data_IF_421726067891
#
_entry.id   IF_421726067891
#
_cell.length_a   1.000
_cell.length_b   1.000
_cell.length_c   1.000
_cell.angle_alpha   90.00
_cell.angle_beta   90.00
_cell.angle_gamma   90.00
#
_symmetry.space_group_name_H-M   'P 1'
#
loop_
_entity.id
_entity.type
_entity.pdbx_description
1 polymer ?
#
# COMPACT_ATOMS: atom_id res chain seq x y z
N UNK A 1 -26.63 55.82 -46.27
CA UNK A 1 -26.12 54.44 -45.42
C UNK A 1 -25.27 53.76 -46.63
N UNK A 2 -23.95 53.64 -46.43
CA UNK A 2 -23.21 52.87 -47.36
C UNK A 2 -22.95 51.22 -46.56
N UNK A 3 -23.61 50.65 -46.75
CA UNK A 3 -23.56 49.03 -46.68
C UNK A 3 -21.98 48.39 -46.69
N UNK A 4 -21.30 48.12 -45.75
CA UNK A 4 -19.93 47.09 -46.39
C UNK A 4 -20.20 45.66 -46.85
N UNK A 5 -19.62 45.54 -47.33
CA UNK A 5 -19.38 44.12 -48.26
C UNK A 5 -19.01 43.11 -46.96
N UNK A 6 -20.08 41.94 -47.04
CA UNK A 6 -19.20 41.36 -45.92
C UNK A 6 -18.37 40.12 -46.36
N UNK A 7 -17.73 39.50 -45.82
CA UNK A 7 -16.51 38.91 -46.12
C UNK A 7 -16.49 37.60 -47.10
N UNK A 8 -15.59 37.33 -47.87
CA UNK A 8 -15.59 36.75 -48.89
C UNK A 8 -15.57 35.18 -48.83
N UNK A 9 -16.59 34.10 -49.16
CA UNK A 9 -16.67 32.84 -48.89
C UNK A 9 -15.66 31.97 -48.48
N UNK A 10 -14.13 31.88 -49.73
CA UNK A 10 -13.06 31.67 -49.67
C UNK A 10 -12.10 31.32 -48.61
N UNK A 11 -12.42 32.89 -47.97
CA UNK A 11 -11.63 33.18 -46.25
C UNK A 11 -12.39 32.35 -45.24
N UNK A 12 -13.95 32.13 -45.08
CA UNK A 12 -14.56 31.27 -44.40
C UNK A 12 -14.49 30.15 -44.65
N UNK A 13 -14.05 29.57 -45.42
CA UNK A 13 -13.83 27.65 -45.62
C UNK A 13 -12.30 27.53 -45.30
N UNK A 14 -11.25 28.26 -45.57
CA UNK A 14 -10.21 28.31 -44.85
C UNK A 14 -10.00 28.37 -43.31
N UNK A 15 -10.80 29.58 -43.05
CA UNK A 15 -10.31 29.82 -41.33
C UNK A 15 -11.16 28.28 -40.81
N UNK A 16 -12.53 27.80 -41.59
CA UNK A 16 -13.17 26.67 -40.60
C UNK A 16 -12.26 25.67 -40.92
N UNK A 17 -11.46 25.42 -42.22
CA UNK A 17 -10.47 24.36 -42.06
C UNK A 17 -9.27 24.33 -41.14
N UNK A 18 -8.67 25.57 -40.94
CA UNK A 18 -7.79 26.04 -39.48
C UNK A 18 -8.16 25.58 -38.64
N UNK A 19 -9.53 26.25 -37.95
CA UNK A 19 -9.87 25.91 -36.70
C UNK A 19 -10.37 24.81 -36.39
N UNK A 20 -11.07 23.65 -37.63
CA UNK A 20 -11.08 22.26 -37.32
C UNK A 20 -9.72 21.18 -37.34
N UNK A 21 -8.87 21.79 -37.57
CA UNK A 21 -7.28 21.13 -37.70
C UNK A 21 -6.73 21.94 -36.15
N UNK A 22 -6.96 23.17 -36.01
CA UNK A 22 -6.17 23.02 -33.97
C UNK A 22 -7.25 22.46 -33.49
N UNK A 23 -8.55 22.32 -33.46
CA UNK A 23 -9.24 21.67 -32.50
C UNK A 23 -8.97 19.86 -32.38
N UNK A 24 -8.45 19.62 -33.89
CA UNK A 24 -8.60 18.34 -34.06
C UNK A 24 -6.92 18.04 -33.09
N UNK A 25 -5.52 18.98 -33.48
CA UNK A 25 -4.87 18.85 -33.01
C UNK A 25 -4.53 18.43 -31.41
N UNK A 26 -5.51 19.76 -31.07
CA UNK A 26 -5.77 19.61 -29.23
C UNK A 26 -6.15 18.64 -29.07
N UNK A 27 -7.13 17.85 -29.68
CA UNK A 27 -8.34 16.74 -28.89
C UNK A 27 -6.55 15.43 -28.88
N UNK A 28 -6.08 15.28 -30.05
CA UNK A 28 -5.00 14.19 -29.97
C UNK A 28 -4.09 14.02 -28.76
N UNK A 29 -3.60 15.01 -28.77
CA UNK A 29 -2.25 15.36 -27.87
C UNK A 29 -2.95 15.33 -26.18
N UNK A 30 -4.31 15.51 -25.92
CA UNK A 30 -4.59 15.59 -24.97
C UNK A 30 -5.17 13.60 -24.10
N UNK A 31 -5.51 13.06 -25.54
CA UNK A 31 -5.63 11.47 -25.19
C UNK A 31 -4.52 10.68 -25.38
N UNK A 32 -3.38 11.42 -25.91
CA UNK A 32 -2.05 10.72 -25.78
C UNK A 32 -1.47 10.91 -24.67
N UNK A 33 -1.55 12.35 -23.96
CA UNK A 33 -0.38 12.09 -22.69
C UNK A 33 -1.81 11.03 -21.70
N UNK A 34 -3.50 11.03 -21.67
CA UNK A 34 -3.73 10.03 -20.82
C UNK A 34 -3.43 8.50 -21.40
N UNK A 35 -3.30 8.20 -22.41
CA UNK A 35 -2.85 6.76 -22.25
C UNK A 35 -1.50 6.49 -21.71
N UNK A 36 -0.74 7.50 -21.95
CA UNK A 36 1.28 7.42 -21.35
C UNK A 36 0.79 7.56 -19.64
N UNK A 37 -0.38 7.84 -19.14
CA UNK A 37 -0.53 7.93 -17.88
C UNK A 37 -0.90 6.75 -17.45
N UNK A 38 -1.78 6.40 -17.98
CA UNK A 38 -2.51 5.10 -17.58
C UNK A 38 -1.50 3.52 -18.13
N UNK A 39 -0.96 3.27 -18.66
CA UNK A 39 0.75 2.80 -19.17
C UNK A 39 1.85 3.04 -17.75
N UNK A 40 1.93 4.19 -17.41
CA UNK A 40 3.34 3.85 -16.34
C UNK A 40 2.23 3.60 -15.30
N UNK A 41 1.24 3.90 -15.10
CA UNK A 41 0.69 3.47 -13.43
C UNK A 41 0.77 2.07 -14.16
N UNK A 42 -0.18 1.32 -15.09
CA UNK A 42 0.24 0.14 -15.08
C UNK A 42 1.11 -0.81 -14.92
N UNK A 43 2.25 -0.02 -15.55
CA UNK A 43 3.87 -0.53 -15.59
C UNK A 43 4.35 -0.05 -13.87
N UNK A 44 3.73 0.73 -13.17
CA UNK A 44 4.14 1.14 -11.63
C UNK A 44 3.70 -0.40 -10.85
N UNK A 45 2.42 -0.61 -10.58
CA UNK A 45 1.72 -1.45 -10.57
C UNK A 45 2.32 -2.78 -10.74
N UNK A 46 2.53 -3.07 -12.02
CA UNK A 46 3.48 -4.34 -12.17
C UNK A 46 4.56 -4.79 -11.80
N UNK A 47 5.45 -3.46 -11.52
CA UNK A 47 6.94 -3.35 -10.76
C UNK A 47 6.85 -3.24 -9.30
N UNK A 48 5.47 -2.74 -8.81
CA UNK A 48 5.96 -2.98 -7.07
C UNK A 48 5.16 -4.25 -7.17
N UNK A 49 4.50 -5.12 -7.97
CA UNK A 49 3.55 -6.62 -7.55
C UNK A 49 4.87 -7.42 -7.86
N UNK A 50 5.64 -7.09 -8.46
CA UNK A 50 6.85 -7.98 -8.90
C UNK A 50 7.90 -7.96 -8.03
N UNK A 51 8.36 -6.92 -7.36
CA UNK A 51 9.41 -6.17 -6.26
C UNK A 51 8.39 -7.08 -5.35
N UNK A 52 7.22 -7.22 -4.38
CA UNK A 52 6.55 -7.59 -3.89
C UNK A 52 6.99 -8.99 -3.73
N UNK A 53 6.12 -10.02 -4.68
CA UNK A 53 6.48 -11.06 -4.73
C UNK A 53 7.73 -11.58 -4.60
N UNK A 54 8.81 -11.01 -4.95
CA UNK A 54 10.21 -11.30 -5.04
C UNK A 54 10.26 -11.30 -3.08
N UNK A 55 10.47 -10.04 -3.08
CA UNK A 55 10.11 -10.46 -1.12
C UNK A 55 9.45 -11.51 -0.80
N UNK A 56 8.27 -11.61 -0.84
CA UNK A 56 7.34 -12.58 0.18
C UNK A 56 8.05 -14.21 -1.13
N UNK A 57 8.64 -14.54 -1.85
CA UNK A 57 9.56 -15.65 -1.82
C UNK A 57 10.85 -15.92 -1.12
N UNK A 58 11.10 -15.06 -1.02
CA UNK A 58 12.19 -14.61 0.22
C UNK A 58 12.09 -14.94 2.01
N UNK A 59 10.28 -14.55 1.86
CA UNK A 59 9.89 -14.60 3.37
C UNK A 59 9.47 -15.99 3.33
N UNK A 60 9.08 -16.62 2.60
CA UNK A 60 8.58 -18.22 2.60
C UNK A 60 10.27 -18.91 2.69
N UNK A 61 11.12 -18.82 1.90
CA UNK A 61 12.08 -19.52 2.04
C UNK A 61 12.41 -19.46 3.71
N UNK A 62 12.49 -18.27 4.26
CA UNK A 62 13.24 -17.80 5.70
C UNK A 62 12.41 -18.35 6.49
N UNK A 63 11.26 -18.20 6.29
CA UNK A 63 10.34 -19.16 7.52
C UNK A 63 9.74 -20.05 7.23
N UNK A 64 9.73 -20.75 6.54
CA UNK A 64 9.72 -22.01 5.97
C UNK A 64 7.96 -22.38 5.51
N UNK A 65 7.28 -21.10 4.78
CA UNK A 65 6.40 -20.93 4.26
C UNK A 65 6.09 -21.61 3.32
N UNK A 66 5.08 -22.72 3.22
CA UNK A 66 4.59 -23.28 1.44
C UNK A 66 3.22 -23.05 1.65
N UNK A 67 2.28 -22.68 0.56
CA UNK A 67 1.21 -22.91 0.31
C UNK A 67 1.10 -23.65 -0.74
N UNK A 68 -0.57 -24.34 -0.23
CA UNK A 68 -0.78 -25.33 -1.42
C UNK A 68 -1.62 -25.47 -2.35
N UNK A 69 -2.57 -24.48 -2.59
CA UNK A 69 -3.39 -23.92 -3.63
C UNK A 69 -2.28 -22.62 -4.51
N UNK A 70 -2.93 -22.10 -5.56
CA UNK A 70 -2.77 -21.06 -6.05
C UNK A 70 -3.33 -19.64 -5.66
N UNK A 71 -4.73 -20.08 -5.33
CA UNK A 71 -5.73 -19.21 -4.79
C UNK A 71 -5.09 -18.39 -3.17
N UNK A 72 -4.33 -19.55 -2.41
CA UNK A 72 -3.89 -19.60 -0.93
C UNK A 72 -2.72 -18.78 -1.01
N UNK A 73 -1.81 -19.04 -1.77
CA UNK A 73 -0.33 -18.26 -1.95
C UNK A 73 -0.82 -16.91 -2.50
N UNK A 74 -1.88 -16.43 -3.52
CA UNK A 74 -2.40 -15.03 -4.09
C UNK A 74 -2.80 -14.39 -2.64
N UNK A 75 -3.82 -14.93 -2.09
CA UNK A 75 -4.33 -14.38 -1.11
C UNK A 75 -3.04 -14.06 0.22
N UNK A 76 -2.19 -15.00 0.41
CA UNK A 76 -1.37 -14.60 1.53
C UNK A 76 -0.18 -13.26 0.68
N UNK A 77 0.22 -13.11 -0.30
CA UNK A 77 0.82 -12.77 -0.63
C UNK A 77 0.12 -11.28 -0.68
N UNK A 78 -1.19 -10.96 -0.77
CA UNK A 78 -1.87 -9.73 -0.82
C UNK A 78 -1.59 -9.20 0.77
N UNK A 79 -2.09 -10.29 1.69
CA UNK A 79 -1.96 -9.61 3.47
C UNK A 79 -0.57 -9.63 3.69
N UNK A 80 0.90 -9.95 3.00
CA UNK A 80 1.67 -10.03 3.12
C UNK A 80 2.20 -8.67 2.47
N UNK A 81 1.76 -7.83 1.03
CA UNK A 81 1.96 -6.79 0.76
C UNK A 81 1.09 -5.98 1.34
N UNK A 82 0.10 -5.95 2.00
CA UNK A 82 -0.83 -4.70 3.07
C UNK A 82 0.19 -4.81 4.30
N UNK A 83 0.56 -5.94 5.18
CA UNK A 83 1.82 -5.46 5.69
C UNK A 83 3.06 -4.98 6.41
N UNK A 84 3.65 -5.04 4.65
CA UNK A 84 4.53 -4.16 4.72
C UNK A 84 4.50 -3.31 4.62
N UNK A 85 3.49 -2.32 3.92
CA UNK A 85 2.91 -1.06 3.93
C UNK A 85 2.72 -0.72 5.64
N UNK A 86 1.87 -1.63 6.39
CA UNK A 86 2.21 -1.51 7.81
C UNK A 86 3.31 -1.08 8.85
N UNK A 87 3.59 -1.91 8.30
CA UNK A 87 5.52 -1.96 8.89
C UNK A 87 5.88 -0.77 8.87
N UNK A 88 6.22 -0.33 7.32
CA UNK A 88 6.77 1.18 7.03
C UNK A 88 6.39 2.40 7.78
N UNK A 89 4.61 2.33 7.86
CA UNK A 89 4.14 3.38 8.50
C UNK A 89 4.30 3.39 10.10
N UNK A 90 4.52 1.99 10.68
CA UNK A 90 4.58 1.85 12.20
C UNK A 90 6.31 2.67 12.36
N UNK A 91 6.93 2.08 11.68
CA UNK A 91 8.45 2.29 11.57
C UNK A 91 8.61 3.76 11.50
N UNK A 92 7.34 4.66 10.54
CA UNK A 92 7.88 6.19 10.74
C UNK A 92 7.23 6.73 12.15
N UNK A 93 6.35 6.09 12.90
CA UNK A 93 5.78 6.24 14.01
C UNK A 93 6.58 6.25 15.22
N UNK A 94 7.44 5.25 15.02
CA UNK A 94 7.62 4.75 16.37
C UNK A 94 9.27 4.37 15.94
N UNK A 95 10.45 5.03 16.03
CA UNK A 95 11.78 5.03 15.45
C UNK A 95 12.54 4.39 16.64
N UNK A 96 12.09 3.90 17.71
CA UNK A 96 12.58 3.31 18.98
C UNK A 96 12.73 1.43 18.54
N UNK A 97 11.31 1.45 17.47
CA UNK A 97 11.84 0.21 17.10
C UNK A 97 11.86 -0.06 15.77
N UNK A 98 12.25 -1.18 15.57
CA UNK A 98 12.24 -1.26 14.57
C UNK A 98 11.51 -2.48 13.60
N UNK A 99 10.65 -1.92 12.64
CA UNK A 99 9.20 -2.63 11.81
C UNK A 99 10.00 -3.49 10.43
N UNK A 100 9.15 -4.79 10.96
CA UNK A 100 9.78 -4.90 9.18
C UNK A 100 8.86 -6.93 8.96
N UNK A 101 9.69 -7.29 8.07
CA UNK A 101 9.12 -8.63 8.10
C UNK A 101 9.12 -9.61 9.21
N UNK A 102 8.12 -10.09 9.87
CA UNK A 102 8.10 -11.20 10.81
C UNK A 102 7.81 -12.34 10.10
N UNK A 103 7.53 -13.60 11.02
CA UNK A 103 6.96 -15.24 10.82
C UNK A 103 5.56 -15.04 10.38
N UNK A 104 4.80 -13.82 11.00
CA UNK A 104 3.29 -13.16 10.71
C UNK A 104 2.75 -12.33 9.75
N UNK A 105 3.80 -11.96 9.30
CA UNK A 105 3.40 -10.66 7.64
C UNK A 105 2.38 -11.65 7.18
N UNK A 106 2.20 -13.10 6.74
CA UNK A 106 1.55 -13.14 5.78
C UNK A 106 -0.21 -13.70 6.60
N UNK A 107 -0.24 -13.01 7.73
CA UNK A 107 -1.81 -13.04 8.63
C UNK A 107 -2.24 -12.14 8.50
N UNK A 108 -3.67 -11.74 8.80
CA UNK A 108 -4.21 -10.96 9.33
C UNK A 108 -4.46 -10.76 10.79
N UNK A 109 -4.78 -9.49 11.10
CA UNK A 109 -5.17 -9.51 12.86
C UNK A 109 -6.21 -10.34 13.87
N UNK A 110 -7.04 -10.51 12.77
CA UNK A 110 -8.05 -11.42 13.30
C UNK A 110 -7.09 -13.08 13.44
N UNK A 111 -6.97 -13.48 12.53
CA UNK A 111 -6.37 -14.67 12.16
C UNK A 111 -4.44 -15.04 13.11
N UNK A 112 -4.36 -13.87 13.01
CA UNK A 112 -3.18 -13.69 14.81
C UNK A 112 -3.59 -14.18 15.95
N UNK A 113 -4.46 -13.30 16.05
CA UNK A 113 -5.33 -13.51 17.67
C UNK A 113 -6.10 -14.76 17.78
N UNK A 114 -6.64 -15.23 16.81
CA UNK A 114 -7.03 -16.73 17.15
C UNK A 114 -6.02 -17.68 16.97
N UNK A 115 -5.24 -17.38 16.30
CA UNK A 115 -3.83 -18.85 16.44
C UNK A 115 -2.75 -18.51 17.57
N UNK A 116 -2.14 -17.36 17.59
CA UNK A 116 -1.23 -16.90 18.33
C UNK A 116 -0.85 -16.39 19.71
N UNK A 117 -2.35 -15.68 20.46
CA UNK A 117 -2.87 -14.85 21.79
C UNK A 117 -3.80 -16.03 22.21
N UNK A 118 -3.71 -15.79 23.09
CA UNK A 118 -4.35 -17.13 23.95
C UNK A 118 -5.27 -16.30 25.77
N UNK A 119 -5.28 -15.41 25.57
CA UNK A 119 -6.01 -14.77 26.71
C UNK A 119 -7.19 -14.38 26.16
N UNK A 120 -8.63 -14.97 26.64
CA UNK A 120 -9.74 -14.72 26.62
C UNK A 120 -10.18 -13.97 27.87
N UNK A 121 -10.64 -13.13 27.51
CA UNK A 121 -11.14 -11.65 28.30
C UNK A 121 -11.61 -12.46 29.33
N UNK A 122 -11.37 -12.01 30.74
CA UNK A 122 -12.30 -12.28 32.04
C UNK A 122 -11.13 -12.86 33.06
N UNK A 123 -10.73 -12.14 33.40
CA UNK A 123 -10.10 -11.98 34.82
C UNK A 123 -10.54 -12.58 36.08
N UNK A 124 -10.61 -14.18 36.72
CA UNK A 124 -11.01 -14.57 37.70
C UNK A 124 -10.74 -13.14 38.79
N UNK A 125 -12.05 -12.78 39.49
CA UNK A 125 -11.91 -11.75 40.62
C UNK A 125 -11.44 -12.21 42.14
N UNK A 126 -10.65 -12.83 41.89
CA UNK A 126 -9.57 -13.43 43.38
C UNK A 126 -8.84 -12.83 43.25
N UNK A 127 -8.32 -11.14 43.43
CA UNK A 127 -7.46 -10.64 43.99
C UNK A 127 -6.67 -11.12 45.00
N UNK A 128 -5.44 -12.07 45.17
CA UNK A 128 -4.85 -12.55 45.74
C UNK A 128 -3.60 -10.79 45.90
N UNK A 129 -3.88 -10.09 47.19
CA UNK A 129 -3.73 -9.20 47.09
C UNK A 129 -2.12 -9.34 47.75
N UNK A 130 -0.62 -9.18 47.39
CA UNK A 130 0.69 -9.51 47.90
C UNK A 130 1.01 -8.70 48.78
N UNK A 131 1.18 -8.83 49.99
CA UNK A 131 1.75 -7.65 51.15
C UNK A 131 2.92 -6.93 50.41
N UNK A 132 2.69 -5.55 50.99
CA UNK A 132 3.90 -4.42 50.50
C UNK A 132 5.18 -5.11 51.07
N UNK A 133 6.25 -5.29 49.81
CA UNK A 133 7.87 -5.15 49.72
C UNK A 133 8.50 -3.62 50.25
N UNK A 134 10.15 -4.14 51.00
CA UNK A 134 10.86 -2.65 50.65
C UNK A 134 11.12 -2.86 49.80
N UNK A 135 11.68 -1.59 49.09
CA UNK A 135 12.49 -1.32 47.86
C UNK A 135 13.20 -0.32 47.72
N UNK A 136 13.89 0.07 48.89
CA UNK A 136 14.94 0.83 48.92
C UNK A 136 16.51 0.51 47.90
N UNK A 137 16.66 -0.62 47.64
CA UNK A 137 17.97 -1.19 47.08
C UNK A 137 17.65 -1.86 45.62
N UNK A 138 16.46 -1.67 44.98
CA UNK A 138 16.59 -1.77 43.29
C UNK A 138 17.58 -1.86 42.22
N UNK A 139 18.01 -2.23 41.77
CA UNK A 139 19.68 -2.47 40.91
C UNK A 139 18.29 -1.52 39.84
N UNK A 140 19.33 -0.81 39.48
CA UNK A 140 18.98 0.28 37.82
C UNK A 140 18.91 -0.32 36.53
N UNK A 141 19.24 -1.89 36.80
CA UNK A 141 18.74 -2.68 35.19
C UNK A 141 18.64 -4.23 36.03
N UNK A 142 17.85 -4.53 35.59
CA UNK A 142 17.36 -6.39 36.19
C UNK A 142 16.82 -7.12 34.87
N UNK A 143 17.59 -7.96 34.71
CA UNK A 143 17.04 -8.88 33.66
C UNK A 143 16.92 -9.93 34.14
N UNK A 144 15.87 -11.38 33.73
CA UNK A 144 15.00 -12.32 33.88
C UNK A 144 15.26 -13.35 32.82
N UNK A 145 15.62 -13.02 31.70
CA UNK A 145 15.83 -13.73 30.64
C UNK A 145 16.82 -14.74 30.57
#
# INVERSE_FOLDING_TARGET
MVAKPGPSITCLARASLFLCALTLCSALESHELTIKDVTTKLRLGDNEVLRTEKKFKVFMENYGKRYSTREEYLRRLGIFAHNLVRAAEHQALDPTAVHGVTQFSDLTEDEFQRFYTGVNGGFPSNNGVAPPLEVDDLPENFDWR
#
